data_IF_158027349556
#
_entry.id   IF_158027349556
#
_cell.length_a   1.000
_cell.length_b   1.000
_cell.length_c   1.000
_cell.angle_alpha   90.00
_cell.angle_beta   90.00
_cell.angle_gamma   90.00
#
_symmetry.space_group_name_H-M   'P 1'
#
loop_
_entity.id
_entity.type
_entity.pdbx_description
1 polymer ?
#
# COMPACT_ATOMS: atom_id res chain seq x y z
N UNK A 1 -17.06 0.64 7.43
CA UNK A 1 -15.72 1.89 6.84
C UNK A 1 -15.44 1.65 5.44
N UNK A 2 -14.91 2.53 4.92
CA UNK A 2 -14.30 2.59 3.88
C UNK A 2 -12.95 3.95 3.62
N UNK A 3 -11.88 3.38 3.06
CA UNK A 3 -11.13 4.21 3.00
C UNK A 3 -10.13 3.31 1.41
N UNK A 4 -9.35 4.45 0.96
CA UNK A 4 -8.91 4.48 -0.30
C UNK A 4 -7.31 5.21 -0.11
N UNK A 5 -6.14 4.25 -0.57
CA UNK A 5 -4.72 4.71 -0.62
C UNK A 5 -4.72 5.58 0.70
N UNK A 6 -4.31 4.77 1.82
CA UNK A 6 -4.34 5.30 3.15
C UNK A 6 -3.36 3.96 3.56
N UNK A 7 -3.63 3.13 3.53
CA UNK A 7 -2.81 1.83 4.34
C UNK A 7 -1.32 2.14 4.82
N UNK A 8 -0.40 2.68 3.30
CA UNK A 8 0.42 2.47 3.25
C UNK A 8 1.21 4.17 3.32
N UNK A 9 0.20 4.96 4.02
CA UNK A 9 0.38 6.09 4.75
C UNK A 9 0.78 6.39 6.40
N UNK A 10 -0.53 5.08 7.34
CA UNK A 10 -0.42 5.74 8.38
C UNK A 10 0.55 4.01 8.96
N UNK A 11 0.95 4.26 10.71
CA UNK A 11 1.56 3.40 11.19
C UNK A 11 1.10 2.45 11.77
N UNK A 12 1.40 1.15 11.59
CA UNK A 12 0.97 -0.53 12.16
C UNK A 12 0.27 -0.11 13.55
N UNK A 13 1.00 0.53 14.43
CA UNK A 13 -0.31 1.57 15.56
C UNK A 13 -1.26 1.73 15.03
N UNK A 14 -0.91 2.70 14.24
CA UNK A 14 -2.58 3.29 13.99
C UNK A 14 -3.58 2.03 13.18
N UNK A 15 -3.18 1.56 12.75
CA UNK A 15 -3.93 0.24 11.88
C UNK A 15 -4.14 -0.43 13.12
N UNK A 16 -3.91 -0.81 13.96
CA UNK A 16 -4.31 -1.78 15.44
C UNK A 16 -5.14 -0.90 15.74
N UNK A 17 -4.95 0.41 16.20
CA UNK A 17 -6.01 1.25 16.96
C UNK A 17 -7.31 1.09 16.36
N UNK A 18 -7.11 1.33 14.48
CA UNK A 18 -8.20 1.29 13.62
C UNK A 18 -9.37 0.07 13.87
N UNK A 19 -8.53 -1.33 14.04
CA UNK A 19 -9.00 -2.52 13.76
C UNK A 19 -9.73 -2.66 14.83
N UNK A 20 -9.14 -2.32 16.84
CA UNK A 20 -9.73 -2.59 17.70
C UNK A 20 -11.20 -1.70 17.77
N UNK A 21 -11.05 -0.41 17.18
CA UNK A 21 -11.96 0.89 17.06
C UNK A 21 -13.20 0.15 16.11
N UNK A 22 -12.78 -0.71 14.88
CA UNK A 22 -14.00 -1.39 13.84
C UNK A 22 -14.55 -2.50 14.63
N UNK A 23 -13.79 -3.25 15.88
CA UNK A 23 -14.59 -4.50 16.58
C UNK A 23 -15.21 -3.58 17.43
N UNK A 24 -15.33 -2.70 18.19
CA UNK A 24 -16.01 -2.06 19.07
C UNK A 24 -17.03 -1.92 18.82
N UNK A 25 -17.62 -1.31 17.37
CA UNK A 25 -18.73 -0.69 16.60
C UNK A 25 -19.16 -2.05 15.74
N UNK A 26 -18.69 -3.23 15.58
CA UNK A 26 -19.16 -4.50 14.97
C UNK A 26 -19.10 -4.04 13.25
N UNK A 27 -18.11 -3.23 12.84
CA UNK A 27 -17.91 -2.51 11.78
C UNK A 27 -17.22 -3.32 10.40
N UNK A 28 -18.01 -3.71 9.46
CA UNK A 28 -17.03 -3.76 8.31
C UNK A 28 -16.32 -3.08 7.78
N UNK A 29 -15.35 -2.99 6.98
CA UNK A 29 -14.36 -2.47 6.72
C UNK A 29 -14.08 -2.37 5.39
N UNK A 30 -13.90 -1.76 4.09
CA UNK A 30 -13.08 -1.83 2.99
C UNK A 30 -11.99 -0.67 2.49
N UNK A 31 -11.07 -1.43 2.36
CA UNK A 31 -9.40 -0.70 2.05
C UNK A 31 -9.17 -1.08 0.66
N UNK A 32 -9.44 -0.04 -0.52
CA UNK A 32 -9.35 -0.06 -1.35
C UNK A 32 -7.45 0.54 -1.87
N UNK A 33 -6.72 0.42 -3.01
CA UNK A 33 -5.98 0.72 -3.91
C UNK A 33 -4.80 0.78 -2.74
N UNK A 34 -4.46 -0.23 -2.09
CA UNK A 34 -3.24 0.18 -0.89
C UNK A 34 -2.14 -0.47 -1.71
N UNK A 35 -0.78 -0.08 -1.53
CA UNK A 35 0.46 0.25 -2.27
C UNK A 35 0.92 -1.44 -1.69
N UNK A 36 1.31 -2.13 -2.73
CA UNK A 36 1.87 -3.39 -1.65
C UNK A 36 3.04 -3.59 -2.28
N UNK A 37 3.74 -2.42 -2.53
CA UNK A 37 5.32 -2.48 -2.46
C UNK A 37 5.96 -2.86 -4.07
N UNK A 38 5.29 -3.45 -4.99
CA UNK A 38 5.87 -3.68 -6.04
C UNK A 38 5.51 -3.01 -7.25
N UNK A 39 6.71 -2.59 -7.89
CA UNK A 39 5.95 -2.29 -9.42
C UNK A 39 7.25 -2.51 -10.48
N UNK A 40 6.65 -2.76 -11.56
CA UNK A 40 7.40 -3.00 -12.89
C UNK A 40 7.02 -2.36 -13.94
N UNK A 41 8.02 -2.06 -14.58
CA UNK A 41 8.40 -0.85 -15.99
C UNK A 41 8.74 -1.81 -17.05
N UNK A 42 8.05 -1.83 -18.27
CA UNK A 42 8.72 -2.41 -19.67
C UNK A 42 8.94 -0.89 -20.61
N UNK A 43 10.24 -0.90 -21.33
CA UNK A 43 11.45 -1.98 -20.92
C UNK A 43 12.16 -1.99 -19.64
N UNK A 44 12.65 -3.00 -19.76
CA UNK A 44 13.13 -3.21 -17.72
C UNK A 44 15.11 -2.50 -18.41
N UNK A 45 15.20 -1.16 -17.12
CA UNK A 45 16.56 -1.00 -17.03
C UNK A 45 17.01 -1.54 -15.82
N UNK A 46 18.49 -1.27 -15.56
CA UNK A 46 19.14 -1.98 -15.15
C UNK A 46 18.92 -1.44 -13.61
N UNK A 47 18.08 -0.21 -13.07
CA UNK A 47 18.17 0.38 -12.06
C UNK A 47 17.12 0.14 -11.57
N UNK A 48 15.90 -0.56 -12.23
CA UNK A 48 14.70 -0.66 -11.89
C UNK A 48 14.30 -1.30 -10.42
N UNK A 49 15.06 -2.34 -10.38
CA UNK A 49 15.24 -2.91 -9.04
C UNK A 49 15.38 -1.84 -7.40
N UNK A 50 16.55 -1.44 -8.21
CA UNK A 50 17.17 -0.39 -6.85
C UNK A 50 16.50 0.40 -6.60
N UNK A 51 15.59 1.40 -7.25
CA UNK A 51 14.71 2.52 -7.67
C UNK A 51 13.51 1.97 -6.63
N UNK A 52 13.06 0.82 -7.24
CA UNK A 52 11.89 0.36 -6.12
C UNK A 52 12.61 0.20 -4.67
N UNK A 53 13.73 -0.16 -4.17
CA UNK A 53 13.84 -0.45 -2.74
C UNK A 53 14.00 0.84 -2.22
N UNK A 54 15.12 1.93 -3.06
CA UNK A 54 14.97 3.24 -2.37
C UNK A 54 13.03 3.31 -2.43
N UNK A 55 12.21 3.72 -3.28
CA UNK A 55 11.31 4.38 -2.86
C UNK A 55 10.41 3.72 -1.66
N UNK A 56 10.65 2.36 -1.63
CA UNK A 56 10.15 1.57 -0.45
C UNK A 56 10.38 1.88 0.42
N UNK A 57 11.89 2.24 1.00
CA UNK A 57 12.49 3.03 2.02
C UNK A 57 11.51 4.09 2.50
N UNK A 58 11.86 5.44 1.17
CA UNK A 58 11.12 6.55 1.19
C UNK A 58 9.37 6.01 2.28
N UNK A 59 8.88 5.10 1.37
CA UNK A 59 7.66 4.89 1.89
C UNK A 59 7.49 4.57 3.22
N UNK A 60 8.61 3.77 3.85
CA UNK A 60 8.32 3.57 5.15
C UNK A 60 8.75 4.88 6.45
N UNK A 61 8.74 5.95 5.94
CA UNK A 61 9.27 7.21 6.54
C UNK A 61 8.25 7.24 7.73
N UNK A 62 8.43 8.10 8.12
CA UNK A 62 7.30 8.46 9.25
C UNK A 62 6.81 10.12 8.02
N UNK A 63 5.30 9.37 8.55
CA UNK A 63 4.67 10.65 7.48
C UNK A 63 3.55 11.47 8.36
N UNK A 64 4.48 11.38 9.93
CA UNK A 64 3.10 12.25 10.83
C UNK A 64 2.01 12.05 11.36
N UNK A 65 1.88 10.71 10.94
CA UNK A 65 0.43 9.48 10.72
C UNK A 65 0.93 8.67 12.17
N UNK A 66 1.47 9.03 13.27
CA UNK A 66 1.37 7.74 14.37
C UNK A 66 3.04 7.54 14.30
N UNK A 67 3.82 7.72 14.10
CA UNK A 67 5.46 7.25 13.41
C UNK A 67 5.68 6.66 12.24
N UNK A 68 6.43 5.90 12.16
CA UNK A 68 6.70 5.18 10.75
C UNK A 68 5.87 4.56 10.03
N UNK A 69 5.39 5.15 8.80
CA UNK A 69 4.95 4.42 8.01
C UNK A 69 4.53 2.76 7.38
N UNK A 70 3.59 2.28 7.64
CA UNK A 70 3.22 0.92 7.13
C UNK A 70 4.24 0.38 5.83
N UNK A 71 3.67 1.53 5.18
CA UNK A 71 4.62 1.53 3.95
C UNK A 71 4.44 0.15 2.57
N UNK A 72 4.97 -0.31 2.48
CA UNK A 72 5.02 -1.41 1.23
C UNK A 72 4.35 -2.56 2.40
N UNK A 73 4.72 -2.58 3.54
CA UNK A 73 4.06 -3.70 4.44
C UNK A 73 2.83 -3.55 4.59
N UNK A 74 1.42 -2.46 4.32
CA UNK A 74 0.69 -1.55 5.28
C UNK A 74 -0.73 -3.16 5.29
N UNK A 75 -0.56 -3.28 3.77
CA UNK A 75 -2.08 -4.78 3.70
C UNK A 75 -1.81 -5.39 4.89
N UNK A 76 -0.25 -6.15 4.84
CA UNK A 76 0.26 -7.53 6.10
C UNK A 76 -0.21 -6.84 7.45
N UNK A 77 -0.20 -5.43 7.32
CA UNK A 77 -0.16 -5.05 8.91
C UNK A 77 -1.61 -5.12 9.42
N UNK A 78 -2.43 -4.63 8.11
CA UNK A 78 -3.60 -4.54 8.51
C UNK A 78 -4.42 -6.02 8.56
N UNK A 79 -3.92 -6.94 7.96
CA UNK A 79 -4.55 -7.68 8.14
C UNK A 79 -4.43 -8.84 9.55
N UNK A 80 -2.85 -8.56 9.64
CA UNK A 80 -2.34 -8.73 11.31
C UNK A 80 -3.59 -8.13 12.55
N UNK A 81 -3.48 -7.11 12.03
CA UNK A 81 -4.41 -5.98 13.28
C UNK A 81 -5.77 -6.98 12.90
N UNK A 82 -6.51 -6.91 11.91
CA UNK A 82 -7.92 -7.20 12.01
C UNK A 82 -8.33 -8.55 12.77
N UNK A 83 -7.32 -9.63 12.15
CA UNK A 83 -7.16 -10.77 12.66
C UNK A 83 -6.99 -10.95 13.95
N UNK A 84 -6.21 -10.37 14.45
CA UNK A 84 -5.99 -10.22 16.70
C UNK A 84 -7.31 -10.21 16.66
N UNK A 85 -8.25 -9.11 16.47
CA UNK A 85 -9.80 -8.89 17.07
C UNK A 85 -10.79 -9.22 16.54
N UNK A 86 -10.40 -10.49 15.98
CA UNK A 86 -11.48 -11.79 15.63
C UNK A 86 -12.38 -11.31 14.18
N UNK A 87 -11.35 -10.59 13.78
CA UNK A 87 -12.20 -10.57 11.98
C UNK A 87 -11.62 -11.77 10.92
N UNK A 88 -12.79 -12.16 9.84
CA UNK A 88 -12.63 -12.74 8.64
C UNK A 88 -12.21 -11.82 7.98
N UNK A 89 -11.27 -12.22 6.75
CA UNK A 89 -10.83 -10.89 5.57
C UNK A 89 -10.52 -11.93 4.27
N UNK A 90 -11.19 -10.92 3.49
CA UNK A 90 -10.50 -11.04 1.87
C UNK A 90 -9.57 -10.51 1.54
N UNK A 91 -8.41 -10.53 0.89
CA UNK A 91 -7.70 -9.92 -0.02
C UNK A 91 -7.51 -9.68 -1.62
N UNK A 92 -7.80 -9.22 -2.78
CA UNK A 92 -7.97 -8.93 -4.00
C UNK A 92 -6.67 -8.23 -4.43
N UNK A 93 -5.91 -8.75 -5.47
CA UNK A 93 -4.99 -7.56 -6.09
C UNK A 93 -5.98 -6.56 -6.82
N UNK A 94 -5.48 -5.40 -7.34
CA UNK A 94 -6.11 -4.44 -7.84
C UNK A 94 -4.98 -3.56 -8.20
N UNK A 95 -3.54 -4.20 -9.11
CA UNK A 95 -2.84 -3.42 -9.99
C UNK A 95 -3.05 -2.28 -10.77
N UNK A 96 -2.58 -0.99 -10.76
CA UNK A 96 -2.73 0.15 -11.68
C UNK A 96 -1.82 -0.67 -12.90
N UNK A 97 -2.39 -0.76 -13.95
CA UNK A 97 -2.00 -1.11 -15.43
C UNK A 97 -1.89 0.35 -16.01
N UNK A 98 -0.74 0.97 -16.33
CA UNK A 98 -1.01 2.31 -16.87
C UNK A 98 0.12 1.79 -18.14
N UNK A 99 -0.65 2.10 -19.53
CA UNK A 99 -0.27 1.79 -21.07
C UNK A 99 0.32 2.83 -21.75
N UNK A 100 1.05 2.89 -22.50
CA UNK A 100 1.59 4.03 -23.43
C UNK A 100 0.73 5.39 -23.57
N UNK A 101 -0.47 4.87 -23.42
CA UNK A 101 -1.88 6.07 -23.83
C UNK A 101 -1.44 7.68 -22.18
N UNK A 102 -1.43 6.81 -21.35
CA UNK A 102 -1.53 7.52 -19.83
C UNK A 102 0.01 8.32 -19.33
N UNK A 103 0.64 8.70 -20.53
CA UNK A 103 1.91 9.15 -20.61
C UNK A 103 2.44 10.48 -19.69
N UNK A 104 1.01 11.39 -19.04
CA UNK A 104 0.82 12.31 -18.27
C UNK A 104 1.33 11.56 -16.40
N UNK A 105 0.23 10.10 -16.20
CA UNK A 105 0.08 10.00 -15.35
C UNK A 105 2.07 8.94 -14.76
N UNK A 106 2.44 8.31 -16.05
CA UNK A 106 3.78 7.53 -16.11
C UNK A 106 4.58 8.45 -15.53
N UNK A 107 5.00 10.13 -16.25
CA UNK A 107 5.25 10.66 -16.03
C UNK A 107 5.73 10.77 -14.59
N UNK A 108 4.28 11.29 -14.32
CA UNK A 108 4.53 11.76 -12.93
C UNK A 108 5.13 10.99 -10.80
N UNK A 109 4.45 9.55 -11.68
CA UNK A 109 5.06 8.89 -10.81
C UNK A 109 6.59 8.35 -11.25
N UNK A 110 7.03 8.26 -12.01
CA UNK A 110 8.46 8.14 -12.42
C UNK A 110 9.54 9.14 -12.05
N UNK A 111 9.16 10.44 -12.06
CA UNK A 111 9.51 11.79 -11.56
C UNK A 111 9.79 11.57 -10.18
N UNK A 112 8.51 11.15 -9.52
CA UNK A 112 8.15 10.82 -7.87
C UNK A 112 9.15 10.08 -7.38
N UNK A 113 9.18 8.45 -8.44
CA UNK A 113 10.41 7.84 -7.68
C UNK A 113 12.04 7.85 -7.60
N UNK A 114 12.37 8.77 -8.75
CA UNK A 114 13.36 9.18 -8.86
C UNK A 114 13.83 10.38 -7.68
N UNK A 115 12.77 11.14 -7.51
CA UNK A 115 12.99 12.51 -6.24
C UNK A 115 12.67 11.64 -4.86
N UNK A 116 12.08 10.22 -4.49
CA UNK A 116 11.97 9.47 -3.40
C UNK A 116 13.41 9.10 -3.11
N UNK A 117 14.48 8.41 -4.53
CA UNK A 117 15.14 7.70 -4.53
C UNK A 117 16.45 8.50 -4.39
N UNK A 118 16.71 9.89 -4.75
CA UNK A 118 17.29 10.29 -4.45
C UNK A 118 17.62 11.16 -2.99
N UNK A 119 16.00 11.21 -2.28
CA UNK A 119 16.01 11.97 -0.60
C UNK A 119 16.58 10.53 0.05
N UNK A 120 16.55 9.16 -0.21
CA UNK A 120 16.75 8.63 0.18
C UNK A 120 18.13 7.74 0.37
N UNK A 121 18.96 8.24 -1.11
CA UNK A 121 20.31 7.63 -1.50
C UNK A 121 20.77 9.27 -2.10
N UNK A 122 21.60 10.41 -1.45
CA UNK A 122 21.88 11.14 -2.30
C UNK A 122 23.18 11.28 -3.46
N UNK A 123 24.08 10.19 -2.83
CA UNK A 123 25.13 9.28 -3.23
C UNK A 123 24.82 9.12 -4.37
N UNK A 124 23.97 8.53 -4.89
CA UNK A 124 23.09 7.61 -5.61
C UNK A 124 22.82 8.62 -7.06
N UNK A 125 22.63 10.20 -6.47
CA UNK A 125 21.48 11.02 -7.53
C UNK A 125 22.33 10.59 -8.94
N UNK A 126 23.54 10.95 -9.60
CA UNK A 126 23.74 11.06 -10.71
C UNK A 126 23.27 9.38 -11.35
N UNK A 127 23.38 8.44 -11.09
CA UNK A 127 22.62 7.12 -11.13
C UNK A 127 20.85 7.01 -11.42
N UNK A 128 20.68 7.43 -10.49
CA UNK A 128 18.98 7.97 -10.57
C UNK A 128 18.57 8.89 -11.68
N UNK A 129 19.59 10.08 -11.61
CA UNK A 129 19.32 10.98 -12.81
C UNK A 129 19.25 10.28 -14.22
N UNK A 130 20.14 9.52 -14.34
CA UNK A 130 20.39 8.97 -15.53
C UNK A 130 19.14 7.92 -15.89
N UNK A 131 19.08 7.26 -15.31
CA UNK A 131 18.04 5.95 -14.71
C UNK A 131 16.34 6.77 -15.70
N UNK A 132 16.39 7.99 -15.07
CA UNK A 132 15.03 8.64 -15.18
C UNK A 132 14.87 9.39 -16.27
N UNK A 133 16.05 9.76 -17.14
CA UNK A 133 16.11 10.22 -18.61
C UNK A 133 15.65 9.25 -19.71
N UNK A 134 16.14 8.17 -19.09
CA UNK A 134 15.72 6.56 -20.05
C UNK A 134 14.37 6.12 -19.81
N UNK A 135 13.74 6.13 -18.72
CA UNK A 135 12.15 6.11 -18.50
C UNK A 135 11.63 7.01 -18.96
N UNK A 136 11.69 8.44 -18.98
CA UNK A 136 11.19 9.22 -19.96
C UNK A 136 11.01 9.38 -21.17
N UNK A 137 12.59 8.73 -21.94
CA UNK A 137 12.49 8.55 -22.87
C UNK A 137 11.76 7.66 -23.71
N UNK A 138 11.91 6.36 -22.75
CA UNK A 138 10.61 5.31 -23.25
C UNK A 138 9.11 5.60 -23.18
N UNK A 139 8.48 6.79 -22.27
CA UNK A 139 7.62 7.18 -21.61
C UNK A 139 6.87 7.89 -23.37
N UNK A 140 8.05 8.89 -23.51
CA UNK A 140 7.91 10.07 -25.03
C UNK A 140 7.70 9.28 -26.35
N UNK A 141 8.47 8.02 -26.36
CA UNK A 141 8.38 7.13 -28.11
C UNK A 141 7.21 6.15 -27.76
N UNK A 142 6.42 6.10 -26.62
CA UNK A 142 5.11 5.40 -26.27
C UNK A 142 5.25 3.80 -26.68
N UNK A 143 6.55 3.74 -26.07
CA UNK A 143 7.10 2.42 -25.10
C UNK A 143 6.88 1.71 -24.10
N UNK A 144 6.58 2.70 -22.86
CA UNK A 144 6.80 2.45 -21.69
C UNK A 144 5.06 1.38 -21.60
N UNK A 145 5.03 0.84 -20.62
CA UNK A 145 4.16 0.57 -19.89
C UNK A 145 4.99 0.36 -18.19
N UNK A 146 3.83 0.69 -17.22
CA UNK A 146 3.90 0.37 -15.89
C UNK A 146 2.96 0.15 -15.00
N UNK A 147 3.35 -0.96 -14.30
CA UNK A 147 2.55 -1.53 -13.42
C UNK A 147 3.05 -1.40 -12.08
N UNK A 148 2.11 -0.25 -11.18
CA UNK A 148 2.08 -0.67 -9.80
C UNK A 148 1.32 -1.11 -9.19
N UNK A 149 1.92 -2.28 -8.47
CA UNK A 149 0.83 -3.09 -7.00
C UNK A 149 0.27 -2.61 -6.05
N UNK A 150 -0.93 -3.24 -6.14
CA UNK A 150 -1.69 -2.20 -5.13
C UNK A 150 -2.73 -3.72 -4.73
N UNK A 151 -3.48 -3.71 -3.65
CA UNK A 151 -4.41 -5.08 -2.86
C UNK A 151 -5.76 -3.84 -2.72
N UNK A 152 -6.47 -4.64 -2.14
CA UNK A 152 -7.98 -4.75 -2.19
C UNK A 152 -7.73 -5.17 -0.69
N UNK A 153 -8.41 -4.49 0.24
CA UNK A 153 -8.73 -5.95 1.71
C UNK A 153 -10.27 -5.50 2.29
N UNK A 154 -10.63 -6.66 2.15
CA UNK A 154 -12.06 -6.24 2.86
C UNK A 154 -11.98 -7.15 4.36
N UNK A 155 -12.93 -6.48 5.42
CA UNK A 155 -12.58 -7.11 7.09
C UNK A 155 -13.97 -6.86 7.38
N UNK A 156 -14.46 -8.44 8.26
CA UNK A 156 -15.82 -8.35 8.77
C UNK A 156 -15.54 -9.13 9.49
N UNK A 157 -16.19 -9.08 11.07
CA UNK A 157 -16.35 -9.59 12.43
C UNK A 157 -16.66 -10.88 11.87
N UNK A 158 -15.82 -11.94 12.71
CA UNK A 158 -16.96 -13.32 12.21
C UNK A 158 -18.03 -13.60 13.04
N UNK A 159 -18.57 -14.20 12.71
CA UNK A 159 -19.46 -15.23 13.10
C UNK A 159 -19.67 -15.52 14.75
N UNK A 160 -18.32 -16.19 14.62
CA UNK A 160 -18.63 -16.79 15.74
C UNK A 160 -17.65 -16.47 16.86
N UNK A 161 -17.90 -15.35 17.15
CA UNK A 161 -17.56 -13.95 18.45
C UNK A 161 -18.68 -13.59 19.05
N UNK A 162 -19.49 -14.36 18.92
CA UNK A 162 -21.14 -14.58 20.13
C UNK A 162 -20.49 -14.68 21.57
N UNK A 163 -20.16 -13.75 22.28
CA UNK A 163 -19.07 -14.61 23.75
C UNK A 163 -20.54 -14.93 24.38
N UNK A 164 -20.07 -15.70 25.49
CA UNK A 164 -21.01 -16.82 26.31
C UNK A 164 -21.92 -15.80 27.74
N UNK A 165 -23.09 -14.90 27.00
CA UNK A 165 -23.82 -13.87 27.60
C UNK A 165 -25.29 -14.65 26.91
N UNK A 166 -25.31 -15.84 26.96
CA UNK A 166 -26.74 -16.22 26.78
C UNK A 166 -27.45 -17.79 27.37
N UNK A 167 -27.09 -17.74 29.03
CA UNK A 167 -27.26 -19.15 29.81
C UNK A 167 -27.90 -17.73 31.17
N UNK A 168 -28.74 -17.09 30.62
CA UNK A 168 -29.46 -16.58 31.82
C UNK A 168 -31.05 -16.36 31.55
N UNK A 169 -32.09 -17.10 31.22
CA UNK A 169 -33.53 -17.15 31.12
C UNK A 169 -33.74 -18.13 30.77
N UNK A 170 -33.74 -19.45 31.42
CA UNK A 170 -35.10 -20.03 31.61
C UNK A 170 -34.86 -21.15 33.13
N UNK A 171 -35.41 -19.98 33.87
CA UNK A 171 -35.72 -20.64 35.30
C UNK A 171 -37.19 -20.28 35.70
N UNK A 172 -38.06 -20.42 35.29
CA UNK A 172 -39.24 -20.05 36.19
C UNK A 172 -40.96 -20.72 35.29
#
# INVERSE_FOLDING_TARGET
MTASALLDLVSDRWLRSLAAHCRENNATALFSLSYNGTSQCTPVEPEDRLILQLFNRHQARDKGLGGPAAGPDAVNCAQRAFVTVGYELRRRQSDWLLRPEQRGLQRQLIDGWAEAAIEVAPEAGEMIRSWLLRRLEHVRVGRSHVVVGHDDLLAWPSSSAVGPFERFHRLT
#
